data_IF_710829620913
#
_entry.id   IF_710829620913
#
_cell.length_a   1.000
_cell.length_b   1.000
_cell.length_c   1.000
_cell.angle_alpha   90.00
_cell.angle_beta   90.00
_cell.angle_gamma   90.00
#
_symmetry.space_group_name_H-M   'P 1'
#
loop_
_entity.id
_entity.type
_entity.pdbx_description
1 polymer ?
#
# COMPACT_ATOMS: atom_id res chain seq x y z
N UNK A 1 -57.82 -16.96 -43.14
CA UNK A 1 -57.24 -16.99 -41.86
C UNK A 1 -55.99 -17.23 -41.84
N UNK A 2 -55.07 -16.75 -40.87
CA UNK A 2 -53.50 -16.75 -40.30
C UNK A 2 -53.46 -18.41 -40.26
N UNK A 3 -52.34 -18.66 -40.30
CA UNK A 3 -50.68 -17.96 -39.59
C UNK A 3 -49.17 -18.23 -40.56
N UNK A 4 -48.98 -17.04 -40.91
CA UNK A 4 -47.30 -16.27 -40.70
C UNK A 4 -46.94 -16.52 -39.44
N UNK A 5 -45.59 -17.40 -39.19
CA UNK A 5 -44.72 -17.30 -38.25
C UNK A 5 -43.46 -18.32 -38.07
N UNK A 6 -42.32 -18.34 -37.86
CA UNK A 6 -41.34 -17.14 -37.09
C UNK A 6 -39.78 -18.02 -37.40
N UNK A 7 -39.63 -17.70 -38.42
CA UNK A 7 -38.06 -18.10 -38.45
C UNK A 7 -37.09 -17.32 -38.51
N UNK A 8 -37.59 -15.78 -38.51
CA UNK A 8 -36.16 -15.03 -38.53
C UNK A 8 -36.18 -13.72 -37.51
N UNK A 9 -36.08 -14.18 -35.88
CA UNK A 9 -35.39 -13.28 -35.39
C UNK A 9 -33.89 -13.49 -34.67
N UNK A 10 -33.56 -15.18 -34.95
CA UNK A 10 -32.53 -15.38 -33.88
C UNK A 10 -31.51 -15.43 -34.93
N UNK A 11 -31.10 -15.10 -35.76
CA UNK A 11 -29.99 -15.06 -36.43
C UNK A 11 -29.36 -13.43 -36.36
N UNK A 12 -29.54 -12.64 -35.67
CA UNK A 12 -29.01 -11.26 -35.66
C UNK A 12 -28.50 -11.21 -34.39
N UNK A 13 -28.90 -11.80 -32.96
CA UNK A 13 -28.62 -11.45 -31.63
C UNK A 13 -27.09 -12.27 -31.43
N UNK A 14 -26.32 -12.69 -32.96
CA UNK A 14 -25.12 -13.29 -32.39
C UNK A 14 -23.88 -12.58 -33.41
N UNK A 15 -24.03 -10.90 -33.46
CA UNK A 15 -23.36 -10.33 -34.23
C UNK A 15 -22.79 -8.78 -33.35
N UNK A 16 -23.89 -8.71 -32.40
CA UNK A 16 -23.39 -7.61 -31.35
C UNK A 16 -22.29 -8.01 -30.20
N UNK A 17 -21.54 -9.19 -30.59
CA UNK A 17 -20.53 -8.76 -30.11
C UNK A 17 -18.87 -8.38 -30.84
N UNK A 18 -19.09 -7.01 -31.35
CA UNK A 18 -18.93 -6.32 -31.45
C UNK A 18 -17.50 -5.75 -30.18
N UNK A 19 -16.53 -6.78 -30.80
CA UNK A 19 -15.29 -5.84 -30.33
C UNK A 19 -15.48 -5.15 -29.00
N UNK A 20 -15.43 -5.32 -27.56
CA UNK A 20 -14.64 -4.64 -26.95
C UNK A 20 -13.28 -4.58 -27.43
N UNK A 21 -12.32 -3.63 -27.96
CA UNK A 21 -11.10 -3.76 -28.19
C UNK A 21 -10.36 -3.68 -26.92
N UNK A 22 -10.55 -3.98 -25.70
CA UNK A 22 -9.98 -4.80 -24.64
C UNK A 22 -8.41 -3.81 -25.39
N UNK A 23 -7.95 -2.82 -24.37
CA UNK A 23 -6.82 -2.52 -24.89
C UNK A 23 -5.91 -3.66 -24.04
N UNK A 24 -5.13 -4.58 -24.69
CA UNK A 24 -4.31 -5.19 -24.24
C UNK A 24 -3.16 -4.85 -23.75
N UNK A 25 -3.69 -4.17 -22.43
CA UNK A 25 -2.25 -4.50 -21.41
C UNK A 25 -2.01 -5.89 -21.44
N UNK A 26 -0.76 -6.55 -21.21
CA UNK A 26 -0.15 -7.64 -21.54
C UNK A 26 -0.20 -8.04 -19.91
N UNK A 27 -1.64 -9.01 -19.63
CA UNK A 27 -1.68 -9.51 -17.75
C UNK A 27 -1.41 -10.84 -18.28
N UNK A 28 -0.61 -11.63 -17.55
CA UNK A 28 -0.55 -12.28 -16.88
C UNK A 28 -0.70 -12.58 -15.00
N UNK A 29 -2.01 -14.23 -14.97
CA UNK A 29 -2.18 -14.63 -13.94
C UNK A 29 -1.07 -15.42 -12.98
N UNK A 30 -0.49 -15.57 -11.68
CA UNK A 30 0.73 -16.10 -11.66
C UNK A 30 0.14 -16.83 -9.97
N UNK A 31 0.54 -18.27 -10.41
CA UNK A 31 0.19 -19.27 -9.13
C UNK A 31 1.19 -19.19 -8.14
N UNK A 32 0.77 -19.35 -6.81
CA UNK A 32 1.67 -19.74 -5.82
C UNK A 32 1.55 -20.94 -5.06
N UNK A 33 2.33 -21.27 -4.04
CA UNK A 33 1.89 -22.75 -3.08
C UNK A 33 1.38 -22.02 -1.73
N UNK A 34 0.68 -21.69 -1.68
CA UNK A 34 0.13 -21.85 0.08
C UNK A 34 -0.36 -20.43 0.34
N UNK A 35 -0.84 -20.28 1.39
CA UNK A 35 -1.17 -18.71 1.55
C UNK A 35 -0.30 -17.93 1.74
N UNK A 36 -0.49 -16.45 2.19
CA UNK A 36 0.59 -15.61 2.58
C UNK A 36 -0.31 -14.39 3.06
N UNK A 37 -0.03 -14.14 4.31
CA UNK A 37 -0.24 -12.66 4.70
C UNK A 37 0.86 -11.07 4.88
N UNK A 38 2.05 -11.16 4.70
CA UNK A 38 2.49 -10.11 3.94
C UNK A 38 2.93 -10.54 2.59
N UNK A 39 3.26 -9.09 2.13
CA UNK A 39 3.61 -8.63 1.08
C UNK A 39 4.58 -7.88 1.24
N UNK A 40 5.88 -8.05 0.17
CA UNK A 40 6.88 -7.04 -0.19
C UNK A 40 7.11 -7.02 -1.51
N UNK A 41 7.20 -5.46 -2.15
CA UNK A 41 7.02 -4.86 -3.02
C UNK A 41 8.44 -3.93 -3.03
N UNK A 42 9.94 -4.40 -4.16
CA UNK A 42 11.10 -3.52 -4.64
C UNK A 42 11.22 -3.53 -6.24
N UNK A 43 12.38 -2.78 -6.06
CA UNK A 43 12.98 -2.78 -7.44
C UNK A 43 11.64 -1.80 -8.13
N UNK A 44 10.79 -0.95 -7.99
CA UNK A 44 10.17 -0.07 -9.11
C UNK A 44 8.83 -0.19 -9.36
N UNK A 45 8.32 -1.68 -8.92
CA UNK A 45 7.41 -2.38 -9.04
C UNK A 45 6.33 -1.74 -8.33
N UNK A 46 4.73 -1.75 -8.97
CA UNK A 46 3.39 -0.89 -8.24
C UNK A 46 2.71 -2.06 -7.93
N UNK A 47 1.99 -2.55 -6.42
CA UNK A 47 1.68 -3.00 -5.81
C UNK A 47 0.21 -2.83 -5.77
N UNK A 48 -0.78 -3.05 -6.00
CA UNK A 48 -2.28 -2.80 -6.00
C UNK A 48 -3.02 -4.24 -5.12
N UNK A 49 -3.00 -3.86 -3.92
CA UNK A 49 -3.37 -4.66 -2.90
C UNK A 49 -4.55 -4.73 -2.18
N UNK A 50 -6.14 -6.06 -2.89
CA UNK A 50 -6.57 -6.34 -1.80
C UNK A 50 -6.98 -7.27 -1.20
N UNK A 51 -7.86 -6.94 -0.06
CA UNK A 51 -8.46 -8.32 0.82
C UNK A 51 -9.32 -8.90 0.19
N UNK A 52 -9.14 -9.92 -0.20
CA UNK A 52 -10.55 -10.88 -0.26
C UNK A 52 -10.36 -12.19 -0.02
N UNK A 53 -11.39 -13.54 0.00
CA UNK A 53 -11.22 -14.54 0.22
C UNK A 53 -10.06 -15.45 -0.42
N UNK A 54 -9.59 -15.40 -1.66
CA UNK A 54 -9.16 -15.97 -2.93
C UNK A 54 -8.11 -15.20 -2.93
N UNK A 55 -7.09 -16.21 -3.20
CA UNK A 55 -5.92 -15.59 -3.67
C UNK A 55 -5.54 -15.58 -5.20
N UNK A 56 -5.37 -14.40 -5.54
CA UNK A 56 -5.13 -14.07 -6.91
C UNK A 56 -3.43 -13.44 -7.10
N UNK A 57 -3.57 -13.48 -8.42
CA UNK A 57 -1.42 -12.66 -8.41
C UNK A 57 -2.00 -12.44 -9.75
N UNK A 58 -1.92 -11.26 -10.26
CA UNK A 58 -2.25 -10.52 -11.74
C UNK A 58 -0.87 -9.87 -11.90
N UNK A 59 0.08 -10.46 -12.80
CA UNK A 59 1.03 -9.10 -13.57
C UNK A 59 0.46 -8.73 -14.36
N UNK A 60 1.14 -7.02 -14.80
CA UNK A 60 0.66 -6.13 -15.60
C UNK A 60 2.03 -5.74 -15.83
N UNK A 61 2.65 -5.80 -17.44
CA UNK A 61 3.85 -5.41 -17.73
C UNK A 61 3.87 -5.20 -19.49
N UNK A 62 5.03 -4.61 -19.96
CA UNK A 62 5.30 -5.06 -21.21
C UNK A 62 6.42 -6.26 -21.34
N UNK A 63 5.92 -6.70 -22.64
CA UNK A 63 6.09 -8.02 -23.17
C UNK A 63 7.56 -8.74 -22.64
N UNK A 64 8.70 -7.60 -22.85
CA UNK A 64 9.78 -7.56 -22.71
C UNK A 64 10.57 -7.77 -21.25
N UNK A 65 9.55 -7.08 -20.42
CA UNK A 65 9.52 -7.16 -19.27
C UNK A 65 8.95 -8.04 -18.56
N UNK A 66 8.26 -9.37 -18.52
CA UNK A 66 6.56 -10.00 -18.00
C UNK A 66 7.07 -10.90 -17.31
N UNK A 67 8.31 -11.18 -18.20
CA UNK A 67 9.14 -12.72 -17.64
C UNK A 67 10.33 -12.45 -16.52
N UNK A 68 10.41 -11.01 -16.17
CA UNK A 68 11.10 -10.60 -15.28
C UNK A 68 10.77 -9.93 -13.70
N UNK A 69 9.36 -9.97 -14.20
CA UNK A 69 8.78 -9.63 -12.96
C UNK A 69 8.52 -10.91 -12.01
N UNK A 70 9.20 -11.07 -10.97
CA UNK A 70 9.19 -12.36 -10.58
C UNK A 70 7.97 -12.06 -8.91
N UNK A 71 7.55 -13.06 -8.95
CA UNK A 71 6.43 -13.20 -7.66
C UNK A 71 6.58 -14.60 -7.41
N UNK A 72 7.36 -14.42 -5.55
CA UNK A 72 7.94 -15.57 -4.94
C UNK A 72 7.14 -15.30 -3.57
N UNK A 73 6.74 -16.91 -2.97
CA UNK A 73 7.01 -16.82 -1.87
C UNK A 73 8.21 -17.48 -0.81
N UNK A 74 8.30 -16.51 0.23
CA UNK A 74 9.16 -16.96 1.35
C UNK A 74 8.67 -16.93 2.54
N UNK A 75 8.27 -18.31 2.93
CA UNK A 75 7.53 -18.31 4.53
C UNK A 75 5.93 -17.79 4.31
N UNK A 76 5.97 -16.88 4.65
CA UNK A 76 4.55 -15.98 4.46
C UNK A 76 4.52 -15.15 4.04
N UNK A 77 5.95 -14.49 3.36
CA UNK A 77 5.56 -13.11 2.55
C UNK A 77 5.66 -13.17 0.75
N UNK A 78 5.15 -12.84 0.32
CA UNK A 78 4.68 -12.42 -1.20
C UNK A 78 5.99 -11.87 -1.49
N UNK A 79 6.93 -11.96 -2.60
CA UNK A 79 8.37 -11.31 -2.90
C UNK A 79 7.96 -11.14 -3.92
N UNK A 80 7.62 -9.24 -4.60
CA UNK A 80 7.20 -8.78 -6.09
C UNK A 80 8.14 -7.74 -6.48
N UNK A 81 9.40 -8.54 -7.26
CA UNK A 81 10.39 -7.38 -7.37
C UNK A 81 10.40 -7.85 -9.25
N UNK A 82 11.18 -6.99 -10.13
CA UNK A 82 12.36 -7.60 -10.98
C UNK A 82 13.59 -8.33 -10.55
N UNK A 83 13.73 -9.43 -11.39
CA UNK A 83 14.95 -10.37 -11.43
C UNK A 83 15.98 -9.89 -12.18
N UNK A 84 16.36 -8.53 -11.90
CA UNK A 84 17.14 -7.33 -12.19
C UNK A 84 18.97 -7.03 -11.61
N UNK A 85 19.82 -7.25 -12.67
CA UNK A 85 20.98 -7.00 -12.56
C UNK A 85 21.40 -5.21 -12.09
N UNK A 86 22.64 -5.18 -11.24
CA UNK A 86 23.20 -3.92 -10.55
C UNK A 86 23.25 -3.03 -12.23
N UNK A 87 22.98 -3.33 -13.29
CA UNK A 87 23.12 -2.23 -14.54
C UNK A 87 21.90 -2.13 -14.78
N UNK A 88 20.59 -2.52 -14.60
CA UNK A 88 19.55 -2.14 -14.81
C UNK A 88 18.54 -1.57 -14.24
N UNK A 89 19.25 -0.28 -12.97
CA UNK A 89 19.12 0.29 -12.23
C UNK A 89 18.70 2.31 -12.83
N UNK A 90 19.19 1.84 -14.32
CA UNK A 90 19.50 2.81 -15.09
C UNK A 90 18.20 2.78 -16.21
N UNK A 91 17.25 1.49 -16.37
CA UNK A 91 16.48 1.44 -16.99
C UNK A 91 14.91 1.85 -16.74
N UNK A 92 14.01 2.96 -17.06
CA UNK A 92 12.78 3.25 -16.65
C UNK A 92 11.88 2.05 -16.83
N UNK A 93 11.96 1.17 -16.33
CA UNK A 93 10.93 -0.14 -16.29
C UNK A 93 9.82 0.13 -15.05
N UNK A 94 8.85 -0.16 -15.65
CA UNK A 94 7.68 -0.35 -14.54
C UNK A 94 6.77 -1.65 -15.13
N UNK A 95 6.03 -2.10 -14.01
CA UNK A 95 5.41 -2.99 -13.70
C UNK A 95 4.44 -2.63 -12.66
N UNK A 96 3.24 -3.55 -12.72
CA UNK A 96 1.95 -3.51 -11.77
C UNK A 96 1.61 -4.78 -11.71
N UNK A 97 1.12 -4.77 -10.14
CA UNK A 97 1.25 -6.55 -9.96
C UNK A 97 -0.35 -6.24 -8.95
N UNK A 98 -1.81 -7.11 -9.20
CA UNK A 98 -2.51 -6.69 -8.53
C UNK A 98 -2.15 -7.93 -7.28
N UNK A 99 -2.61 -8.04 -6.26
CA UNK A 99 -2.75 -9.11 -5.18
C UNK A 99 -3.89 -9.23 -4.19
N UNK A 100 -4.77 -10.03 -4.26
CA UNK A 100 -5.67 -10.21 -3.27
C UNK A 100 -5.31 -11.55 -2.44
N UNK A 101 -5.59 -11.45 -1.51
CA UNK A 101 -5.29 -12.27 -0.18
C UNK A 101 -6.66 -11.81 1.05
N UNK A 102 -6.37 -13.07 1.67
CA UNK A 102 -7.60 -12.85 2.96
C UNK A 102 -6.82 -11.86 4.31
N UNK A 103 -5.57 -12.40 3.89
CA UNK A 103 -5.01 -11.96 5.27
C UNK A 103 -3.81 -10.50 5.30
N UNK A 104 -3.61 -9.61 5.41
CA UNK A 104 -2.94 -8.84 5.82
C UNK A 104 -2.36 -8.32 6.67
N UNK A 105 -1.07 -8.46 6.95
CA UNK A 105 -0.40 -8.40 8.86
C UNK A 105 0.89 -7.68 8.57
N UNK A 106 1.32 -7.32 6.89
CA UNK A 106 2.62 -6.80 6.48
C UNK A 106 2.86 -6.56 5.47
N UNK A 107 2.75 -5.02 5.02
CA UNK A 107 3.41 -4.22 3.51
C UNK A 107 4.37 -3.19 3.66
N UNK A 108 5.49 -3.99 2.43
CA UNK A 108 6.58 -2.97 2.63
C UNK A 108 6.93 -3.28 1.10
N UNK A 109 7.29 -1.77 1.31
CA UNK A 109 8.12 -1.08 -0.30
C UNK A 109 9.34 -0.72 -0.17
N UNK A 110 9.72 -0.61 -1.21
CA UNK A 110 11.20 -0.20 -1.33
C UNK A 110 12.19 -0.29 -2.18
N UNK A 111 13.18 0.63 -2.63
CA UNK A 111 13.65 0.60 -3.96
C UNK A 111 13.06 1.27 -5.01
N UNK A 112 12.10 2.46 -4.59
CA UNK A 112 11.35 2.89 -5.93
C UNK A 112 9.66 2.47 -6.05
N UNK A 113 9.56 1.27 -4.89
CA UNK A 113 8.63 0.24 -5.11
C UNK A 113 7.09 1.09 -4.44
N UNK A 114 6.27 1.10 -5.19
CA UNK A 114 4.70 1.26 -4.59
C UNK A 114 3.89 0.61 -4.16
N UNK A 115 3.16 0.67 -2.86
CA UNK A 115 1.93 -0.24 -2.41
C UNK A 115 0.94 0.79 -2.04
N UNK A 116 -0.28 0.23 -2.89
CA UNK A 116 -1.39 0.75 -2.94
C UNK A 116 -2.84 0.27 -2.41
N UNK A 117 -3.29 -0.10 -1.65
CA UNK A 117 -4.50 -1.19 -1.25
C UNK A 117 -5.97 -0.35 -1.56
N UNK A 118 -6.49 -1.40 -2.41
CA UNK A 118 -8.08 -1.04 -2.83
C UNK A 118 -9.21 -1.52 -1.94
N UNK A 119 -9.73 -0.39 -1.12
CA UNK A 119 -10.76 -0.84 0.08
C UNK A 119 -10.03 -0.99 1.09
N UNK A 120 -11.05 -1.46 2.42
CA UNK A 120 -10.17 -1.35 3.71
C UNK A 120 -9.62 -2.82 4.19
N UNK A 121 -8.34 -2.64 4.55
CA UNK A 121 -7.61 -3.55 5.05
C UNK A 121 -8.15 -3.94 6.51
N UNK A 122 -8.82 -5.12 6.78
CA UNK A 122 -9.44 -5.32 8.32
C UNK A 122 -8.00 -6.26 9.01
N UNK A 123 -8.23 -5.92 10.48
CA UNK A 123 -6.33 -6.77 10.63
C UNK A 123 -6.78 -6.61 12.49
N UNK A 124 -6.37 -7.57 12.98
CA UNK A 124 -5.62 -7.27 14.56
C UNK A 124 -4.33 -6.81 14.91
N UNK A 125 -3.71 -6.61 14.27
CA UNK A 125 -2.20 -5.75 13.73
C UNK A 125 -1.54 -5.87 12.50
N UNK A 126 -1.33 -4.36 12.08
CA UNK A 126 -1.10 -4.59 10.35
C UNK A 126 0.46 -3.40 10.60
N UNK A 127 1.42 -3.82 10.36
CA UNK A 127 2.43 -3.04 9.74
C UNK A 127 2.87 -2.81 7.96
N UNK A 128 2.93 -1.19 8.34
CA UNK A 128 3.21 -0.58 6.91
C UNK A 128 4.62 0.13 6.55
N UNK A 129 5.31 -0.36 5.73
CA UNK A 129 6.59 -0.04 5.45
C UNK A 129 6.99 0.45 4.87
N UNK A 130 7.88 1.63 4.15
CA UNK A 130 8.41 2.33 2.92
C UNK A 130 9.80 3.00 3.23
N UNK A 131 10.44 2.59 2.20
CA UNK A 131 11.81 2.67 2.02
C UNK A 131 12.48 3.39 0.79
N UNK A 132 13.84 3.82 0.84
CA UNK A 132 14.35 4.26 -0.13
C UNK A 132 13.53 4.63 -1.79
N UNK A 133 13.00 5.74 -1.46
CA UNK A 133 12.48 6.32 -2.21
C UNK A 133 10.59 5.77 -2.88
N UNK A 134 10.44 5.07 -2.25
CA UNK A 134 9.41 3.75 -2.17
C UNK A 134 7.92 4.36 -1.24
N UNK A 135 6.55 4.44 -2.06
CA UNK A 135 5.47 4.85 -1.26
C UNK A 135 4.30 3.56 -0.94
N UNK A 136 3.74 4.43 0.35
CA UNK A 136 2.72 3.70 0.82
C UNK A 136 1.25 3.80 0.89
N UNK A 137 0.23 3.79 -0.02
CA UNK A 137 -1.56 4.30 0.23
C UNK A 137 -2.15 3.36 0.70
N UNK A 138 -2.68 3.44 1.93
CA UNK A 138 -3.58 2.29 2.59
C UNK A 138 -4.84 2.50 3.44
N UNK A 139 -5.66 1.92 3.33
CA UNK A 139 -7.06 2.07 4.42
C UNK A 139 -6.97 1.52 5.19
N UNK A 140 -7.20 1.29 6.72
CA UNK A 140 -6.98 0.45 7.77
C UNK A 140 -8.25 0.16 8.78
N UNK A 141 -8.56 -0.77 8.98
CA UNK A 141 -9.20 -0.92 10.19
C UNK A 141 -8.24 -1.83 11.14
N UNK A 142 -7.83 -1.55 12.07
CA UNK A 142 -7.42 -2.22 12.67
C UNK A 142 -7.59 -2.24 14.18
N UNK A 143 -6.68 -3.05 15.07
CA UNK A 143 -6.60 -2.76 17.07
C UNK A 143 -5.38 -2.00 16.85
N UNK A 144 -4.36 -2.51 15.83
CA UNK A 144 -2.75 -1.56 16.33
C UNK A 144 -2.18 -1.84 14.77
N UNK A 145 -1.66 -0.68 14.36
CA UNK A 145 -1.33 -0.18 13.21
C UNK A 145 0.64 0.02 13.39
N UNK A 146 0.88 -0.39 13.01
CA UNK A 146 2.93 0.42 12.69
C UNK A 146 2.93 1.15 11.30
N UNK A 147 3.34 2.16 11.09
CA UNK A 147 3.72 3.04 10.06
C UNK A 147 5.17 3.29 10.30
N UNK A 148 6.09 2.97 9.41
CA UNK A 148 7.11 3.35 9.28
C UNK A 148 7.75 3.57 8.06
N UNK A 149 8.58 4.75 7.70
CA UNK A 149 9.15 5.53 6.65
C UNK A 149 10.25 6.01 7.06
N UNK A 150 10.80 5.81 5.76
CA UNK A 150 12.83 5.95 5.96
C UNK A 150 13.14 6.75 5.05
N UNK A 151 13.99 7.14 4.84
CA UNK A 151 15.18 7.64 3.87
C UNK A 151 14.33 8.91 3.13
N UNK A 152 13.57 8.61 2.15
CA UNK A 152 13.22 9.42 0.84
C UNK A 152 11.69 8.89 0.74
N UNK A 153 10.60 8.57 1.54
CA UNK A 153 9.44 7.48 0.97
C UNK A 153 8.40 7.75 1.62
N UNK A 154 7.26 7.88 1.76
CA UNK A 154 5.81 8.24 2.33
C UNK A 154 5.29 7.07 2.69
N UNK A 155 4.36 6.94 3.87
CA UNK A 155 3.21 6.28 4.07
C UNK A 155 2.13 7.33 4.42
N UNK A 156 1.23 7.01 3.20
CA UNK A 156 0.09 7.59 3.41
C UNK A 156 -1.15 6.69 4.01
N UNK A 157 -1.96 6.88 5.21
CA UNK A 157 -2.67 5.76 6.08
C UNK A 157 -4.02 6.89 6.50
N UNK A 158 -5.35 5.74 5.98
CA UNK A 158 -6.31 6.72 6.60
C UNK A 158 -7.12 5.46 6.84
N UNK A 159 -8.46 6.16 7.87
CA UNK A 159 -9.40 4.93 8.60
C UNK A 159 -9.30 5.11 10.32
N UNK A 160 -9.17 4.11 10.82
CA UNK A 160 -9.24 3.94 12.53
C UNK A 160 -8.86 2.68 12.74
N UNK A 161 -8.02 3.06 13.95
CA UNK A 161 -7.66 2.14 14.82
C UNK A 161 -7.39 2.17 16.31
N UNK A 162 -7.09 1.31 16.84
CA UNK A 162 -7.20 1.73 18.58
C UNK A 162 -5.47 2.31 19.01
N UNK A 163 -4.59 1.64 18.69
CA UNK A 163 -3.25 1.66 18.97
C UNK A 163 -2.73 2.15 17.25
N UNK A 164 -1.88 2.79 17.71
CA UNK A 164 -0.98 3.81 16.30
C UNK A 164 0.34 3.98 16.67
N UNK A 165 1.62 3.30 16.23
CA UNK A 165 2.60 3.81 16.05
C UNK A 165 3.58 3.86 15.35
N UNK A 166 3.32 5.58 14.70
CA UNK A 166 4.16 5.83 13.67
C UNK A 166 5.68 6.72 13.37
N UNK A 167 6.66 6.13 13.16
CA UNK A 167 7.95 5.99 12.69
C UNK A 167 7.89 7.01 11.55
N UNK A 168 8.92 7.82 11.44
CA UNK A 168 9.59 8.31 10.02
C UNK A 168 10.94 8.82 10.70
N UNK A 169 11.59 8.67 9.60
CA UNK A 169 12.82 9.34 9.49
C UNK A 169 14.07 9.29 8.84
N UNK A 170 15.03 10.39 8.25
CA UNK A 170 15.67 10.79 6.96
C UNK A 170 14.75 11.99 6.61
N UNK A 171 14.30 11.91 5.56
CA UNK A 171 13.46 13.14 4.88
C UNK A 171 12.34 12.47 4.50
N UNK A 172 11.50 11.50 5.21
CA UNK A 172 10.37 10.69 4.79
C UNK A 172 9.31 11.31 5.73
N UNK A 173 8.19 10.88 5.18
CA UNK A 173 6.76 11.14 6.00
C UNK A 173 5.92 10.17 6.12
N UNK A 174 5.68 10.17 7.21
CA UNK A 174 3.81 9.88 7.37
C UNK A 174 3.11 10.33 7.91
N UNK A 175 2.15 10.46 6.91
CA UNK A 175 1.00 11.17 6.75
C UNK A 175 -0.47 10.33 7.07
N UNK A 176 -0.65 10.31 8.26
CA UNK A 176 -1.74 9.56 8.66
C UNK A 176 -2.76 10.19 9.63
N UNK A 177 -2.90 11.64 9.04
CA UNK A 177 -4.09 12.90 9.31
C UNK A 177 -5.55 12.16 9.48
N UNK A 178 -5.55 11.51 8.24
CA UNK A 178 -6.68 10.95 7.94
C UNK A 178 -7.33 9.40 8.82
N UNK A 179 -6.39 8.66 9.75
CA UNK A 179 -6.23 7.60 10.39
C UNK A 179 -7.00 7.72 12.03
N UNK A 180 -8.51 7.91 11.95
CA UNK A 180 -8.25 7.92 13.66
C UNK A 180 -7.88 7.06 14.62
N UNK A 181 -6.86 7.17 15.33
CA UNK A 181 -6.33 6.58 16.63
C UNK A 181 -6.85 7.11 17.76
N UNK A 182 -7.08 6.10 18.89
CA UNK A 182 -7.34 6.26 20.01
C UNK A 182 -5.73 6.67 20.71
N UNK A 183 -5.07 5.83 20.49
CA UNK A 183 -3.88 6.33 21.01
C UNK A 183 -2.56 6.00 19.96
N UNK A 184 -1.85 7.13 20.01
CA UNK A 184 -0.56 7.46 19.36
C UNK A 184 0.62 7.45 20.13
N UNK A 185 1.69 6.53 19.33
CA UNK A 185 3.12 6.85 19.66
C UNK A 185 3.46 7.27 18.52
N UNK A 186 4.10 8.67 18.35
CA UNK A 186 4.76 9.06 17.27
C UNK A 186 6.30 9.39 17.41
N UNK A 187 6.83 9.18 16.47
CA UNK A 187 8.26 9.79 16.27
C UNK A 187 9.07 9.96 15.06
N UNK A 188 9.54 11.17 14.89
CA UNK A 188 10.08 12.13 14.13
C UNK A 188 11.66 12.16 14.03
N UNK A 189 12.38 12.27 13.36
CA UNK A 189 13.84 12.49 13.64
C UNK A 189 14.41 12.54 12.03
N UNK A 190 15.59 13.69 11.99
CA UNK A 190 16.35 13.89 11.04
C UNK A 190 15.82 15.10 9.91
N UNK A 191 15.05 15.23 8.93
CA UNK A 191 14.11 15.69 8.44
C UNK A 191 13.07 15.66 7.98
N UNK A 192 12.29 14.52 8.95
CA UNK A 192 10.81 13.78 8.44
C UNK A 192 9.90 14.38 8.95
N UNK A 193 8.32 14.33 8.34
CA UNK A 193 7.29 14.96 9.49
C UNK A 193 6.62 13.76 9.67
N UNK A 194 5.94 13.65 10.56
CA UNK A 194 4.64 12.49 10.85
C UNK A 194 3.42 13.67 11.45
N UNK A 195 2.75 13.07 10.91
CA UNK A 195 0.95 13.58 11.13
C UNK A 195 -0.12 12.62 11.08
N UNK A 196 -0.66 13.09 12.51
CA UNK A 196 -1.27 11.76 13.18
C UNK A 196 -3.04 12.47 13.50
N UNK A 197 -3.80 11.97 13.66
CA UNK A 197 -5.16 11.90 14.18
C UNK A 197 -5.35 11.42 15.63
N UNK A 198 -5.17 12.28 16.93
CA UNK A 198 -5.65 11.27 18.14
C UNK A 198 -6.66 11.58 18.86
N UNK A 199 -7.65 10.54 19.41
CA UNK A 199 -8.82 11.06 20.13
C UNK A 199 -8.83 11.02 21.68
N UNK A 200 -7.44 10.25 22.61
CA UNK A 200 -7.62 10.09 23.65
C UNK A 200 -6.04 10.24 24.26
N UNK A 201 -4.58 8.95 24.02
CA UNK A 201 -3.63 9.74 24.14
C UNK A 201 -2.51 10.06 23.12
N UNK A 202 -1.55 10.69 23.62
CA UNK A 202 -0.49 10.86 22.58
C UNK A 202 0.90 10.94 23.27
N UNK A 203 1.69 10.05 22.73
CA UNK A 203 3.00 10.04 22.93
C UNK A 203 3.91 10.16 21.60
N UNK A 204 4.81 11.52 21.75
CA UNK A 204 5.68 11.91 20.92
C UNK A 204 6.70 12.73 20.73
N UNK A 205 7.59 11.97 19.80
CA UNK A 205 9.06 12.86 19.85
C UNK A 205 9.14 13.02 18.64
N UNK A 206 10.39 14.11 18.46
CA UNK A 206 11.06 14.78 17.71
C UNK A 206 12.44 14.93 18.04
N UNK A 207 13.29 15.16 17.02
CA UNK A 207 14.60 15.12 17.03
C UNK A 207 15.40 15.65 15.30
N UNK A 208 16.27 16.82 15.68
CA UNK A 208 16.75 16.87 14.81
C UNK A 208 16.29 18.18 14.16
N UNK A 209 15.93 18.34 12.66
CA UNK A 209 15.22 18.92 12.12
C UNK A 209 13.87 18.68 11.78
N UNK A 210 12.63 17.84 12.64
CA UNK A 210 11.96 16.69 11.79
C UNK A 210 10.50 17.60 13.20
N UNK A 211 9.62 17.18 12.33
CA UNK A 211 8.93 17.93 13.32
C UNK A 211 6.87 16.45 13.41
N UNK A 212 6.01 16.43 14.24
CA UNK A 212 5.62 16.00 14.79
C UNK A 212 3.96 16.45 14.99
N UNK A 213 3.12 16.54 13.72
CA UNK A 213 1.96 17.74 14.01
C UNK A 213 0.72 16.87 14.53
N UNK A 214 0.07 16.68 15.20
CA UNK A 214 -1.31 16.12 15.89
C UNK A 214 -2.16 16.35 15.97
N UNK A 215 -3.22 16.08 15.41
CA UNK A 215 -4.97 16.75 15.17
C UNK A 215 -5.65 15.93 16.46
N UNK A 216 -6.92 16.56 16.61
CA UNK A 216 -8.18 15.93 16.90
C UNK A 216 -7.94 16.32 18.90
N UNK A 217 -9.00 15.35 19.62
CA UNK A 217 -9.31 16.31 20.95
C UNK A 217 -8.19 15.49 21.97
N UNK A 218 -7.62 14.51 21.33
CA UNK A 218 -6.71 13.70 22.24
C UNK A 218 -5.65 14.84 23.11
N UNK A 219 -5.37 14.34 24.41
CA UNK A 219 -4.12 14.72 25.18
C UNK A 219 -2.76 14.30 24.88
N UNK A 220 -1.63 14.82 24.97
CA UNK A 220 -0.51 14.48 24.94
C UNK A 220 -0.07 13.96 26.85
N UNK A 221 0.29 12.96 26.69
CA UNK A 221 0.76 12.39 28.13
C UNK A 221 2.72 12.22 27.98
N UNK A 222 3.08 12.52 26.96
CA UNK A 222 4.64 12.91 27.14
C UNK A 222 4.83 13.42 25.71
N UNK A 223 6.02 14.46 25.70
CA UNK A 223 6.38 15.01 24.40
C UNK A 223 7.35 15.29 24.87
N UNK A 224 8.77 14.91 23.98
CA UNK A 224 10.14 15.20 23.85
C UNK A 224 10.66 15.42 22.40
N UNK A 225 11.10 16.95 22.67
CA UNK A 225 11.36 17.17 21.64
C UNK A 225 13.43 17.81 21.48
N UNK A 226 14.16 17.61 20.28
CA UNK A 226 15.56 18.04 20.74
C UNK A 226 16.07 18.15 19.59
N UNK A 227 17.44 18.75 19.28
CA UNK A 227 17.90 19.10 17.96
C UNK A 227 17.13 20.16 17.28
N UNK A 228 16.73 20.78 17.68
CA UNK A 228 15.69 21.40 16.14
C UNK A 228 14.38 21.13 16.26
N UNK A 229 14.14 19.52 16.99
CA UNK A 229 12.14 19.26 15.98
C UNK A 229 11.54 19.31 17.11
N UNK A 230 10.20 19.83 16.31
CA UNK A 230 9.03 20.53 17.31
C UNK A 230 7.56 19.51 17.61
N UNK A 231 6.91 19.57 18.02
CA UNK A 231 6.05 18.86 18.36
C UNK A 231 5.00 20.13 18.27
N UNK A 232 3.79 19.95 17.64
CA UNK A 232 3.09 21.09 17.10
C UNK A 232 1.10 20.14 17.32
N UNK A 233 0.46 20.51 17.94
CA UNK A 233 -0.55 20.36 18.18
C UNK A 233 -1.67 21.14 17.84
N UNK A 234 -3.07 20.77 16.99
CA UNK A 234 -3.90 21.25 15.83
C UNK A 234 -5.09 21.04 15.92
N UNK A 235 -5.88 22.25 16.40
CA UNK A 235 -7.46 22.27 16.77
C UNK A 235 -8.14 21.67 15.77
#
# INVERSE_FOLDING_TARGET
MKKLNLLLPVLLALLVCQAFQSSAQNREERQVDGDFDEIEASSGINVIVKQGEDVEIVVEADPDDMDEVVTRLRGNTLKVYFDSSVFDWFTSRSAKVYVTTKNIKKLSASGGADIKSTGTIKSGRIVVSASGGADAEVTIKAREAVLNSSGGADVLAEGEVELLEAHASGGADVMARKLVAKKVVATSSGGADVEVYVTEELEASASGGADVDYYGPGSPRKISESGGGDVTGHE
#
